data_IF_089317031917
#
_entry.id   IF_089317031917
#
_cell.length_a   1.000
_cell.length_b   1.000
_cell.length_c   1.000
_cell.angle_alpha   90.00
_cell.angle_beta   90.00
_cell.angle_gamma   90.00
#
_symmetry.space_group_name_H-M   'P 1'
#
loop_
_entity.id
_entity.type
_entity.pdbx_description
1 polymer ?
#
# COMPACT_ATOMS: atom_id res chain seq x y z
N UNK A 1 13.10 -36.12 -48.40
CA UNK A 1 11.78 -34.96 -47.55
C UNK A 1 11.55 -35.44 -46.36
N UNK A 2 11.78 -36.34 -45.54
CA UNK A 2 11.46 -37.16 -44.24
C UNK A 2 12.48 -36.18 -43.52
N UNK A 3 13.60 -35.85 -43.96
CA UNK A 3 14.15 -35.36 -42.91
C UNK A 3 14.09 -33.94 -42.82
N UNK A 4 13.94 -33.07 -43.21
CA UNK A 4 12.92 -31.50 -43.28
C UNK A 4 11.68 -31.55 -42.56
N UNK A 5 11.18 -32.50 -42.77
CA UNK A 5 9.55 -32.90 -41.80
C UNK A 5 9.96 -33.41 -40.60
N UNK A 6 10.92 -34.04 -40.37
CA UNK A 6 11.50 -34.51 -39.01
C UNK A 6 11.61 -33.56 -38.52
N UNK A 7 12.82 -32.38 -38.70
CA UNK A 7 13.54 -31.72 -38.14
C UNK A 7 12.32 -30.52 -37.73
N UNK A 8 11.28 -30.10 -38.65
CA UNK A 8 10.11 -28.93 -38.49
C UNK A 8 9.40 -29.86 -37.24
N UNK A 9 8.97 -30.88 -37.25
CA UNK A 9 8.41 -31.44 -36.10
C UNK A 9 8.78 -31.25 -34.86
N UNK A 10 9.96 -31.71 -34.42
CA UNK A 10 11.56 -31.71 -33.24
C UNK A 10 10.87 -30.02 -32.98
N UNK A 11 11.16 -29.18 -33.97
CA UNK A 11 11.32 -27.34 -33.39
C UNK A 11 9.71 -27.27 -33.27
N UNK A 12 9.13 -27.33 -33.62
CA UNK A 12 7.22 -27.13 -33.25
C UNK A 12 7.05 -27.77 -32.27
N UNK A 13 7.98 -29.16 -31.64
CA UNK A 13 7.44 -29.79 -30.26
C UNK A 13 8.32 -29.19 -29.05
N UNK A 14 9.21 -28.82 -29.71
CA UNK A 14 9.83 -27.76 -28.36
C UNK A 14 9.20 -26.50 -28.12
N UNK A 15 8.53 -25.96 -29.12
CA UNK A 15 8.06 -24.36 -29.07
C UNK A 15 6.89 -24.66 -28.20
N UNK A 16 6.15 -25.63 -28.37
CA UNK A 16 5.27 -26.25 -28.02
C UNK A 16 5.42 -26.41 -26.44
N UNK A 17 6.43 -27.10 -25.88
CA UNK A 17 6.50 -27.34 -25.03
C UNK A 17 7.20 -26.07 -23.75
N UNK A 18 7.65 -25.22 -23.94
CA UNK A 18 8.43 -23.55 -24.25
C UNK A 18 6.68 -22.99 -23.65
N UNK A 19 6.09 -22.68 -24.62
CA UNK A 19 4.74 -22.08 -24.78
C UNK A 19 3.98 -22.67 -22.81
N UNK A 20 3.54 -24.00 -23.22
CA UNK A 20 2.65 -24.92 -21.77
C UNK A 20 3.84 -24.09 -20.78
N UNK A 21 4.62 -24.13 -20.72
CA UNK A 21 5.59 -23.94 -19.39
C UNK A 21 5.47 -22.32 -19.06
N UNK A 22 5.30 -21.13 -20.32
CA UNK A 22 5.43 -20.24 -20.07
C UNK A 22 3.76 -20.15 -19.77
N UNK A 23 3.15 -20.92 -19.68
CA UNK A 23 1.51 -20.32 -19.37
C UNK A 23 1.18 -20.87 -18.48
N UNK A 24 1.82 -21.89 -17.53
CA UNK A 24 1.49 -22.48 -16.53
C UNK A 24 2.51 -21.41 -15.29
N UNK A 25 4.02 -20.58 -15.75
CA UNK A 25 4.69 -19.63 -15.06
C UNK A 25 3.84 -18.45 -14.76
N UNK A 26 2.94 -18.18 -15.98
CA UNK A 26 2.35 -16.72 -16.33
C UNK A 26 1.06 -16.99 -14.97
N UNK A 27 0.60 -18.04 -15.06
CA UNK A 27 -0.93 -18.63 -14.07
C UNK A 27 -0.01 -18.79 -12.66
N UNK A 28 0.64 -19.10 -12.40
CA UNK A 28 1.86 -18.90 -11.06
C UNK A 28 1.45 -17.78 -10.47
N UNK A 29 2.34 -16.70 -11.26
CA UNK A 29 2.41 -15.46 -11.14
C UNK A 29 1.03 -14.96 -10.47
N UNK A 30 0.15 -14.83 -11.49
CA UNK A 30 -1.33 -14.31 -11.20
C UNK A 30 -2.16 -14.76 -9.83
N UNK A 31 -1.65 -16.00 -9.39
CA UNK A 31 -1.98 -16.68 -8.00
C UNK A 31 -1.71 -15.96 -7.21
N UNK A 32 -0.36 -15.82 -7.05
CA UNK A 32 0.61 -15.00 -6.15
C UNK A 32 -0.05 -13.61 -6.07
N UNK A 33 0.13 -12.89 -6.98
CA UNK A 33 -0.77 -11.43 -7.10
C UNK A 33 -1.78 -11.35 -6.13
N UNK A 34 -3.18 -12.40 -7.07
CA UNK A 34 -4.50 -12.38 -6.01
C UNK A 34 -3.76 -13.14 -5.39
N UNK A 35 -3.24 -13.57 -4.66
CA UNK A 35 -3.43 -14.40 -2.72
C UNK A 35 -2.71 -12.85 -2.01
N UNK A 36 -2.06 -12.46 -2.91
CA UNK A 36 -1.49 -10.94 -2.14
C UNK A 36 -2.27 -9.73 -1.78
N UNK A 37 -3.06 -9.64 -2.93
CA UNK A 37 -4.10 -8.77 -2.60
C UNK A 37 -5.50 -9.49 -1.60
N UNK A 38 -5.59 -10.61 -1.62
CA UNK A 38 -6.64 -11.09 -0.48
C UNK A 38 -6.15 -10.80 0.89
N UNK A 39 -4.68 -11.08 0.78
CA UNK A 39 -3.81 -10.90 2.32
C UNK A 39 -4.42 -9.11 2.71
N UNK A 40 -4.62 -7.97 1.82
CA UNK A 40 -4.66 -7.06 1.93
C UNK A 40 -5.65 -6.76 2.86
N UNK A 41 -6.95 -7.07 2.34
CA UNK A 41 -8.25 -7.29 3.22
C UNK A 41 -8.39 -7.77 4.13
N UNK A 42 -7.54 -8.93 4.67
CA UNK A 42 -7.58 -9.68 5.78
C UNK A 42 -6.95 -8.92 6.62
N UNK A 43 -6.30 -8.33 6.60
CA UNK A 43 -5.50 -7.23 7.74
C UNK A 43 -6.50 -5.52 8.29
N UNK A 44 -7.95 -6.42 7.55
CA UNK A 44 -8.66 -5.72 8.38
C UNK A 44 -9.69 -6.30 9.82
N UNK A 45 -8.41 -6.63 10.82
CA UNK A 45 -8.61 -7.20 11.93
C UNK A 45 -9.64 -6.03 12.14
N UNK A 46 -10.98 -5.51 12.04
CA UNK A 46 -12.27 -5.02 13.54
C UNK A 46 -12.02 -3.63 14.12
N UNK A 47 -11.50 -2.73 12.91
CA UNK A 47 -11.36 -1.67 14.43
C UNK A 47 -12.19 -0.52 12.46
N UNK A 48 -13.73 -0.43 13.29
CA UNK A 48 -14.64 0.47 12.13
C UNK A 48 -13.74 1.86 12.42
N UNK A 49 -12.96 2.27 11.56
CA UNK A 49 -12.66 3.74 11.71
C UNK A 49 -14.18 4.25 10.20
N UNK A 50 -14.97 5.09 11.53
CA UNK A 50 -16.12 5.65 10.42
C UNK A 50 -15.87 6.11 9.26
N UNK A 51 -15.82 5.61 7.86
CA UNK A 51 -15.38 6.46 7.08
C UNK A 51 -16.46 7.33 6.55
N UNK A 52 -16.09 8.30 7.40
CA UNK A 52 -17.18 9.31 6.87
C UNK A 52 -16.06 10.33 5.79
N UNK A 53 -16.16 10.77 4.85
CA UNK A 53 -15.61 10.89 3.79
C UNK A 53 -15.21 12.53 4.17
N UNK A 54 -16.21 13.10 5.23
CA UNK A 54 -15.84 14.59 5.72
C UNK A 54 -13.69 14.44 6.61
N UNK A 55 -13.54 13.87 7.01
CA UNK A 55 -12.00 13.79 7.22
C UNK A 55 -10.81 14.09 6.64
N UNK A 56 -11.28 13.36 5.56
CA UNK A 56 -9.96 13.86 4.34
C UNK A 56 -10.02 15.03 3.69
N UNK A 57 -11.32 15.51 3.98
CA UNK A 57 -11.62 16.88 3.32
C UNK A 57 -10.87 18.19 4.85
N UNK A 58 -11.28 17.64 5.63
CA UNK A 58 -10.20 18.67 6.54
C UNK A 58 -8.74 18.52 6.75
N UNK A 59 -8.25 17.38 6.53
CA UNK A 59 -6.43 17.56 5.73
C UNK A 59 -6.49 18.55 4.59
N UNK A 60 -6.92 18.16 3.57
CA UNK A 60 -7.21 18.81 2.16
C UNK A 60 -7.02 20.50 2.59
N UNK A 61 -7.83 20.77 4.13
CA UNK A 61 -8.08 22.22 4.16
C UNK A 61 -6.53 22.19 5.15
N UNK A 62 -5.73 21.79 5.56
CA UNK A 62 -4.89 21.57 6.41
C UNK A 62 -5.16 21.68 8.10
N UNK A 63 -6.68 21.05 8.29
CA UNK A 63 -6.89 20.95 9.84
C UNK A 63 -6.57 19.75 10.22
N UNK A 64 -5.67 19.60 11.73
CA UNK A 64 -5.83 17.96 12.13
C UNK A 64 -7.15 17.23 12.00
N UNK A 65 -6.99 15.88 11.12
CA UNK A 65 -7.72 14.68 11.31
C UNK A 65 -8.14 14.28 12.30
N UNK A 66 -7.83 14.35 14.00
CA UNK A 66 -7.94 13.84 15.11
C UNK A 66 -8.87 14.96 16.15
N UNK A 67 -8.61 16.44 15.96
CA UNK A 67 -9.14 17.48 17.18
C UNK A 67 -10.52 17.93 15.92
N UNK A 68 -9.52 17.90 14.88
CA UNK A 68 -10.87 18.80 14.03
C UNK A 68 -10.86 20.16 13.82
N UNK A 69 -9.63 20.95 14.82
CA UNK A 69 -9.95 22.20 15.36
C UNK A 69 -8.25 22.90 15.19
N UNK A 70 -7.20 22.37 15.25
CA UNK A 70 -6.09 22.63 15.34
C UNK A 70 -5.10 22.55 13.65
N UNK A 71 -4.77 23.45 13.16
CA UNK A 71 -3.83 23.44 12.14
C UNK A 71 -3.12 22.09 11.64
N UNK A 72 -2.80 21.32 11.05
CA UNK A 72 -1.84 20.42 10.55
C UNK A 72 -0.43 21.15 10.86
N UNK A 73 0.75 21.03 11.78
CA UNK A 73 2.08 21.32 11.90
C UNK A 73 3.07 20.53 12.07
N UNK A 74 2.68 18.99 11.92
CA UNK A 74 3.67 17.96 12.73
C UNK A 74 3.46 16.93 11.42
N UNK A 75 4.81 16.27 10.96
CA UNK A 75 4.78 15.40 10.54
C UNK A 75 5.53 14.04 11.17
N UNK A 76 5.01 12.95 10.65
CA UNK A 76 5.26 11.63 11.33
C UNK A 76 6.25 10.95 10.91
N UNK A 77 7.32 11.06 11.60
CA UNK A 77 8.62 10.11 10.66
C UNK A 77 8.34 8.91 10.74
N UNK A 78 9.29 8.05 10.08
CA UNK A 78 9.16 7.11 8.28
C UNK A 78 8.39 7.09 7.62
N UNK A 79 7.01 7.70 7.68
CA UNK A 79 5.91 7.43 6.69
C UNK A 79 5.54 8.80 5.99
N UNK A 80 6.34 10.31 6.77
CA UNK A 80 6.49 11.37 6.10
C UNK A 80 4.81 12.22 6.12
N UNK A 81 4.14 11.17 6.59
CA UNK A 81 2.28 11.79 6.60
C UNK A 81 2.08 13.17 7.43
N UNK A 82 1.90 14.54 7.04
CA UNK A 82 1.38 15.67 8.05
C UNK A 82 -0.62 15.36 7.93
N UNK A 83 -0.76 15.07 8.61
CA UNK A 83 -2.15 14.82 9.09
C UNK A 83 -2.82 15.35 10.27
N UNK A 84 -1.63 15.60 11.12
CA UNK A 84 -2.19 15.86 12.81
C UNK A 84 -1.69 17.03 13.36
N UNK A 85 -1.82 17.85 14.08
CA UNK A 85 -1.21 18.98 15.33
C UNK A 85 -0.43 18.47 15.87
N UNK A 86 1.05 19.06 16.75
CA UNK A 86 1.69 18.68 17.54
C UNK A 86 1.51 18.01 18.69
N UNK A 87 0.15 18.19 19.21
CA UNK A 87 -0.74 17.97 20.28
C UNK A 87 -1.05 16.21 20.12
N UNK A 88 -1.88 16.06 19.49
CA UNK A 88 -2.63 15.03 18.50
C UNK A 88 -1.11 13.74 18.21
N UNK A 89 -0.38 14.26 17.34
CA UNK A 89 0.60 13.58 16.93
C UNK A 89 1.51 12.76 18.48
N UNK A 90 1.78 14.08 19.13
CA UNK A 90 2.55 13.19 20.45
C UNK A 90 1.17 12.32 21.36
N UNK A 91 0.33 12.17 21.41
CA UNK A 91 -0.98 11.49 21.83
C UNK A 91 -0.84 10.76 21.13
N UNK A 92 -0.92 10.09 19.71
CA UNK A 92 -0.83 8.87 18.70
C UNK A 92 0.83 8.18 19.60
N UNK A 93 1.92 8.93 19.14
CA UNK A 93 2.76 8.35 19.56
C UNK A 93 3.21 7.34 20.72
N UNK A 94 1.96 8.57 21.98
CA UNK A 94 2.28 7.80 23.28
C UNK A 94 1.06 6.88 23.09
N UNK A 95 0.45 6.37 22.50
CA UNK A 95 -0.70 5.46 22.36
C UNK A 95 -0.37 4.50 21.39
N UNK A 96 -1.29 4.43 20.20
CA UNK A 96 -0.92 3.19 19.15
C UNK A 96 0.12 3.23 18.52
N UNK A 97 0.88 4.61 18.56
CA UNK A 97 1.79 4.58 17.97
C UNK A 97 1.81 4.44 16.09
N UNK A 98 0.92 4.90 15.46
CA UNK A 98 0.74 4.59 13.80
C UNK A 98 -0.39 5.52 13.15
N UNK A 99 0.46 5.86 12.24
CA UNK A 99 -0.03 7.20 11.36
C UNK A 99 -1.59 6.88 10.69
N UNK A 100 -2.64 7.55 11.22
CA UNK A 100 -3.59 7.82 10.72
C UNK A 100 -4.13 7.40 9.01
N UNK A 101 -3.21 7.87 8.48
CA UNK A 101 -3.25 7.62 6.95
C UNK A 101 -2.78 6.14 6.24
N UNK A 102 -1.74 5.81 6.78
CA UNK A 102 -1.28 4.54 6.12
C UNK A 102 -1.15 3.41 6.87
N UNK A 103 -1.52 4.02 8.53
CA UNK A 103 -1.11 3.05 9.36
C UNK A 103 0.26 2.77 10.02
N UNK A 104 1.58 3.00 9.26
CA UNK A 104 2.77 2.46 9.21
C UNK A 104 3.48 3.37 10.88
N UNK A 105 3.96 2.43 11.63
CA UNK A 105 4.64 2.85 12.46
C UNK A 105 4.98 4.31 13.01
N UNK A 106 4.64 5.13 13.81
CA UNK A 106 5.68 6.45 14.22
C UNK A 106 6.44 6.25 14.95
N UNK A 107 8.00 6.49 14.51
CA UNK A 107 8.90 6.39 15.26
C UNK A 107 9.65 7.73 16.11
N UNK A 108 9.26 8.63 15.01
CA UNK A 108 8.93 10.29 15.89
C UNK A 108 8.11 11.06 15.32
N UNK A 109 7.76 12.42 16.07
CA UNK A 109 6.82 13.02 15.95
C UNK A 109 7.55 14.59 15.21
N UNK A 110 7.75 15.25 14.33
CA UNK A 110 8.87 16.44 13.88
C UNK A 110 7.56 17.45 14.00
N UNK A 111 8.08 18.79 14.34
CA UNK A 111 6.71 19.41 14.24
C UNK A 111 7.76 20.87 12.79
N UNK A 112 6.59 20.57 11.70
CA UNK A 112 7.38 21.27 10.73
C UNK A 112 6.33 22.90 10.96
N UNK A 113 7.60 23.83 10.73
CA UNK A 113 7.41 25.39 10.52
C UNK A 113 7.55 25.73 8.94
N UNK A 114 6.32 26.79 8.59
CA UNK A 114 6.09 27.18 7.05
C UNK A 114 7.28 28.42 7.08
N UNK A 115 7.98 28.66 5.86
CA UNK A 115 8.86 29.33 5.21
C UNK A 115 8.14 30.40 4.20
N UNK A 116 6.98 31.07 4.61
CA UNK A 116 6.44 31.91 3.83
C UNK A 116 6.37 33.60 4.48
#
# INVERSE_FOLDING_TARGET
>A
MAVLQRGMASTQQMLQACMEMQVELQRSIRQEVASAMHRSLSVHGTVRWYDDGSQWELVRKGTCCICCDSQIDSLLYRCGHMCTCSKCARELLRGAGKCPLCRAPIVEVVRAYSII
#
